data_IF_258980159714
#
_entry.id   IF_258980159714
#
_cell.length_a   1.000
_cell.length_b   1.000
_cell.length_c   1.000
_cell.angle_alpha   90.00
_cell.angle_beta   90.00
_cell.angle_gamma   90.00
#
_symmetry.space_group_name_H-M   'P 1'
#
loop_
_entity.id
_entity.type
_entity.pdbx_description
1 polymer ?
#
# COMPACT_ATOMS: atom_id res chain seq x y z
N UNK A 1 -11.09 0.31 -0.14
CA UNK A 1 -10.45 0.44 1.18
C UNK A 1 -11.09 0.18 2.80
N UNK A 2 -12.09 1.66 2.16
CA UNK A 2 -13.03 1.32 3.43
C UNK A 2 -14.07 0.63 4.19
N UNK A 3 -14.49 0.26 2.86
CA UNK A 3 -15.45 -1.13 3.48
C UNK A 3 -14.65 -2.23 4.24
N UNK A 4 -13.62 -2.60 3.05
CA UNK A 4 -13.12 -3.96 3.59
C UNK A 4 -12.26 -3.89 5.16
N UNK A 5 -11.47 -2.41 5.46
CA UNK A 5 -10.81 -2.34 7.03
C UNK A 5 -12.05 -2.63 8.10
N UNK A 6 -13.35 -1.80 7.52
CA UNK A 6 -14.24 -2.14 8.45
C UNK A 6 -15.10 -2.66 8.84
N UNK A 7 -14.77 -4.10 7.95
CA UNK A 7 -15.07 -5.36 7.91
C UNK A 7 -14.60 -6.03 9.05
N UNK A 8 -12.71 -5.92 9.00
CA UNK A 8 -12.09 -6.28 10.25
C UNK A 8 -11.69 -5.73 11.29
N UNK A 9 -12.37 -4.53 11.22
CA UNK A 9 -12.12 -3.81 12.45
C UNK A 9 -11.24 -3.20 12.63
N UNK A 10 -10.41 -2.65 11.67
CA UNK A 10 -8.89 -2.54 11.45
C UNK A 10 -9.03 -0.66 11.97
N UNK A 11 -8.06 -0.39 13.35
CA UNK A 11 -8.59 0.99 13.35
C UNK A 11 -7.48 1.97 11.74
N UNK A 12 -8.07 2.53 11.49
CA UNK A 12 -8.09 3.42 10.37
C UNK A 12 -7.86 4.98 10.51
N UNK A 13 -6.59 5.11 9.92
CA UNK A 13 -5.89 6.72 9.97
C UNK A 13 -6.04 7.32 8.74
N UNK A 14 -7.06 7.65 8.25
CA UNK A 14 -7.04 9.24 7.00
C UNK A 14 -6.24 9.61 6.77
N UNK A 15 -5.13 9.71 6.00
CA UNK A 15 -4.22 11.08 5.52
C UNK A 15 -4.75 11.66 4.70
N UNK A 16 -5.54 13.08 4.27
CA UNK A 16 -5.89 13.20 3.28
C UNK A 16 -6.15 15.15 3.67
N UNK A 17 -6.48 15.54 2.41
CA UNK A 17 -6.61 16.89 2.20
C UNK A 17 -8.12 17.20 2.30
N UNK A 18 -8.50 18.31 2.78
CA UNK A 18 -10.22 18.94 2.71
C UNK A 18 -10.44 19.09 1.29
N UNK A 19 -11.05 20.05 0.68
CA UNK A 19 -11.67 19.97 -0.52
C UNK A 19 -10.44 21.09 -1.08
N UNK A 20 -9.58 20.69 -1.76
CA UNK A 20 -8.10 20.83 -2.64
C UNK A 20 -6.85 20.04 -1.76
N UNK A 21 -5.97 19.28 -2.70
CA UNK A 21 -5.76 20.23 -3.58
C UNK A 21 -5.28 19.37 -5.21
N UNK A 22 -4.41 20.40 -5.94
CA UNK A 22 -4.56 19.96 -7.51
C UNK A 22 -3.59 18.45 -7.18
N UNK A 23 -3.70 17.07 -8.27
CA UNK A 23 -3.70 15.76 -7.84
C UNK A 23 -1.43 16.24 -7.31
N UNK A 24 -0.50 17.17 -8.27
CA UNK A 24 0.76 17.23 -7.62
C UNK A 24 0.78 18.06 -6.44
N UNK A 25 0.07 18.78 -5.86
CA UNK A 25 -0.02 18.68 -4.41
C UNK A 25 -0.23 17.47 -3.23
N UNK A 26 -1.28 16.93 -3.82
CA UNK A 26 -1.50 15.84 -2.80
C UNK A 26 -0.19 14.61 -3.13
N UNK A 27 0.58 14.29 -3.94
CA UNK A 27 1.26 13.32 -4.01
C UNK A 27 2.72 13.92 -3.50
N UNK A 28 2.92 15.01 -3.02
CA UNK A 28 4.14 15.54 -2.28
C UNK A 28 3.86 15.40 -0.86
N UNK A 29 2.46 15.53 -0.23
CA UNK A 29 2.23 15.71 1.24
C UNK A 29 1.97 14.15 1.65
N UNK A 30 1.73 13.27 0.57
CA UNK A 30 1.24 11.93 0.92
C UNK A 30 2.28 11.67 1.99
N UNK A 31 4.04 11.65 1.58
CA UNK A 31 4.99 11.21 2.34
C UNK A 31 4.90 11.42 3.82
N UNK A 32 4.95 13.25 3.61
CA UNK A 32 4.70 14.36 5.02
C UNK A 32 3.89 13.76 5.55
N UNK A 33 2.19 13.55 5.50
CA UNK A 33 0.93 13.07 6.48
C UNK A 33 1.61 12.04 6.72
N UNK A 34 1.80 10.74 6.40
CA UNK A 34 2.63 9.59 7.10
C UNK A 34 3.59 9.40 8.08
N UNK A 35 4.56 10.56 7.66
CA UNK A 35 5.84 10.44 8.56
C UNK A 35 4.71 11.00 10.05
N UNK A 36 3.73 12.00 9.96
CA UNK A 36 3.56 12.55 11.44
C UNK A 36 2.80 11.89 11.95
N UNK A 37 1.69 10.76 11.25
CA UNK A 37 0.75 9.88 11.54
C UNK A 37 1.92 9.11 12.09
N UNK A 38 3.05 8.32 11.38
CA UNK A 38 3.96 7.59 12.12
C UNK A 38 4.85 8.34 13.71
N UNK A 39 4.85 9.41 13.45
CA UNK A 39 5.29 9.77 14.67
C UNK A 39 4.63 9.73 15.93
N UNK A 40 3.09 10.14 15.88
CA UNK A 40 1.77 10.61 16.14
C UNK A 40 2.17 8.70 16.75
N UNK A 41 1.89 7.86 16.31
CA UNK A 41 1.30 6.40 16.59
C UNK A 41 3.06 5.90 17.52
N UNK A 42 3.73 6.19 16.94
CA UNK A 42 5.40 5.64 17.52
C UNK A 42 5.52 6.32 18.83
N UNK A 43 4.99 7.73 19.54
CA UNK A 43 5.19 8.28 20.68
C UNK A 43 3.95 7.61 21.60
N UNK A 44 3.12 6.73 20.87
CA UNK A 44 1.77 5.91 21.48
C UNK A 44 2.56 4.63 21.96
N UNK A 45 3.12 3.62 21.31
CA UNK A 45 3.56 2.57 21.09
C UNK A 45 4.54 2.25 20.39
N UNK A 46 5.74 2.67 20.27
CA UNK A 46 6.85 2.90 19.21
C UNK A 46 6.87 0.91 18.79
N UNK A 47 5.97 -0.04 18.98
CA UNK A 47 6.29 -1.38 18.48
C UNK A 47 5.28 -1.80 17.90
N UNK A 48 3.90 -0.99 17.59
CA UNK A 48 3.26 -1.72 16.67
C UNK A 48 3.27 -1.47 15.58
N UNK A 49 2.55 -2.10 14.81
CA UNK A 49 2.85 -2.24 13.15
C UNK A 49 1.75 -1.26 12.65
N UNK A 50 2.43 -0.78 12.06
CA UNK A 50 1.35 -0.13 10.80
C UNK A 50 1.70 -0.31 8.89
N UNK A 51 0.49 -0.11 8.84
CA UNK A 51 0.23 -0.39 7.39
C UNK A 51 0.02 0.84 6.54
N UNK A 52 0.25 1.38 5.95
CA UNK A 52 0.12 2.23 4.53
C UNK A 52 0.14 1.67 3.31
N UNK A 53 -0.87 2.30 3.01
CA UNK A 53 -1.53 1.99 1.78
C UNK A 53 -2.36 3.23 1.08
N UNK A 54 -2.72 3.22 -0.20
CA UNK A 54 -3.49 4.08 -1.53
C UNK A 54 -4.38 3.45 -0.79
N UNK A 55 -5.50 4.61 -0.95
CA UNK A 55 -6.73 4.35 -0.30
C UNK A 55 -8.20 4.36 -1.51
N UNK A 56 -8.20 4.51 -2.30
CA UNK A 56 -8.83 4.47 -3.92
C UNK A 56 -9.09 3.63 -4.38
N UNK A 57 -7.80 2.82 -5.07
CA UNK A 57 -7.62 1.56 -5.71
C UNK A 57 -7.41 0.56 -4.91
N UNK A 58 -7.47 -0.03 -3.36
CA UNK A 58 -6.68 -1.03 -3.06
C UNK A 58 -7.86 -1.41 -1.83
N UNK A 59 -7.90 -3.33 -2.14
CA UNK A 59 -8.99 -3.24 -1.19
C UNK A 59 -8.17 -4.55 -0.42
N UNK A 60 -8.81 -4.58 0.93
CA UNK A 60 -8.34 -5.63 1.59
C UNK A 60 -9.19 -7.00 1.38
N UNK A 61 -8.55 -7.92 1.32
CA UNK A 61 -9.48 -9.44 1.35
C UNK A 61 -9.16 -10.89 2.68
N UNK A 62 -8.02 -10.38 3.67
CA UNK A 62 -7.31 -11.54 4.49
C UNK A 62 -7.76 -10.82 6.06
N UNK A 63 -7.79 -11.44 6.97
CA UNK A 63 -7.75 -10.72 8.38
C UNK A 63 -6.96 -10.31 8.58
N UNK A 64 -6.57 -9.37 9.30
CA UNK A 64 -5.24 -8.88 10.48
C UNK A 64 -4.69 -9.46 10.80
N UNK A 65 -5.02 -10.73 10.86
CA UNK A 65 -3.90 -11.50 12.29
C UNK A 65 -3.29 -12.29 11.14
N UNK A 66 -3.66 -12.61 10.02
CA UNK A 66 -2.75 -13.52 8.74
C UNK A 66 -1.80 -12.18 8.66
N UNK A 67 -1.81 -10.64 8.00
CA UNK A 67 -1.23 -10.04 7.42
C UNK A 67 0.14 -9.64 8.65
N UNK A 68 -0.46 -9.55 9.98
CA UNK A 68 0.62 -9.43 11.34
C UNK A 68 1.18 -11.05 11.47
N UNK A 69 1.14 -11.61 11.35
CA UNK A 69 1.45 -13.07 11.18
C UNK A 69 2.89 -13.23 9.90
N UNK A 70 2.22 -12.92 8.81
CA UNK A 70 3.56 -13.07 7.91
C UNK A 70 4.49 -11.90 7.78
N UNK A 71 4.12 -10.78 8.34
CA UNK A 71 5.16 -9.61 8.59
C UNK A 71 6.27 -9.79 9.23
N UNK A 72 5.73 -10.67 10.73
CA UNK A 72 6.44 -11.13 11.87
C UNK A 72 7.83 -11.77 11.52
N UNK A 73 7.46 -12.99 10.55
CA UNK A 73 8.22 -13.87 9.80
C UNK A 73 9.44 -13.46 8.69
N UNK A 74 8.95 -12.05 8.32
CA UNK A 74 10.05 -11.68 7.53
C UNK A 74 11.23 -10.89 8.34
N UNK A 75 11.50 -11.17 9.69
CA UNK A 75 12.24 -9.58 10.62
C UNK A 75 12.76 -8.87 9.71
N UNK A 76 12.19 -8.08 9.32
CA UNK A 76 12.47 -6.82 8.77
C UNK A 76 11.89 -5.38 9.40
N UNK A 77 12.62 -4.14 8.95
CA UNK A 77 12.02 -2.82 9.50
C UNK A 77 11.20 -2.52 8.77
N UNK A 78 10.46 -2.92 7.60
CA UNK A 78 10.07 -2.11 6.21
C UNK A 78 9.74 -3.39 5.68
N UNK A 79 8.41 -3.51 5.21
CA UNK A 79 8.30 -4.47 4.02
C UNK A 79 7.87 -3.31 2.62
N UNK A 80 8.02 -3.53 1.88
CA UNK A 80 7.17 -2.96 0.26
C UNK A 80 6.44 -3.83 -1.04
N UNK A 81 5.10 -3.63 -1.15
CA UNK A 81 4.55 -4.13 -2.20
C UNK A 81 6.29 -4.33 -3.16
N UNK A 82 5.91 -5.50 -3.66
CA UNK A 82 6.65 -5.86 -5.21
C UNK A 82 5.56 -5.42 -6.42
N UNK A 83 6.25 -5.08 -7.43
CA UNK A 83 5.57 -5.56 -8.71
C UNK A 83 6.64 -5.52 -9.78
N UNK A 84 6.30 -5.80 -10.67
CA UNK A 84 6.42 -6.40 -12.41
C UNK A 84 7.05 -5.11 -12.88
N UNK A 85 6.77 -3.66 -12.56
CA UNK A 85 7.25 -3.14 -13.47
C UNK A 85 8.22 -2.16 -12.41
N UNK A 86 9.38 -1.23 -13.35
CA UNK A 86 10.50 -0.76 -12.60
C UNK A 86 10.39 0.86 -12.76
N UNK A 87 9.10 1.85 -12.43
CA UNK A 87 8.73 2.72 -12.29
C UNK A 87 9.07 3.66 -11.44
N UNK A 88 9.72 5.15 -11.32
CA UNK A 88 9.53 5.52 -12.63
C UNK A 88 10.88 5.23 -13.57
N UNK A 89 11.57 4.55 -13.35
CA UNK A 89 13.34 4.51 -13.85
C UNK A 89 13.23 3.99 -15.17
N UNK A 90 11.93 3.02 -15.72
CA UNK A 90 12.14 2.98 -17.24
C UNK A 90 11.65 3.88 -18.45
N UNK A 91 12.23 4.94 -18.20
CA UNK A 91 12.21 6.26 -19.03
C UNK A 91 13.24 5.90 -19.97
N UNK A 92 14.40 5.48 -19.70
CA UNK A 92 15.50 5.52 -20.45
C UNK A 92 16.80 4.02 -20.50
N UNK A 93 17.40 4.05 -20.97
CA UNK A 93 18.19 2.43 -20.23
C UNK A 93 19.68 2.62 -19.42
N UNK A 94 19.77 4.36 -19.59
CA UNK A 94 20.68 4.54 -18.41
C UNK A 94 19.97 4.74 -16.75
N UNK A 95 19.03 4.91 -16.80
CA UNK A 95 17.96 5.09 -15.58
C UNK A 95 17.51 3.28 -15.17
N UNK A 96 17.36 2.31 -16.03
CA UNK A 96 16.94 1.23 -16.00
C UNK A 96 18.09 0.64 -15.45
N UNK A 97 20.12 0.65 -15.69
CA UNK A 97 20.62 0.38 -15.67
C UNK A 97 21.24 0.70 -14.22
N UNK A 98 21.01 1.78 -13.76
CA UNK A 98 21.43 2.44 -12.84
C UNK A 98 20.53 2.26 -11.39
N UNK A 99 19.19 1.83 -11.53
CA UNK A 99 18.15 1.75 -10.66
C UNK A 99 17.58 -0.09 -10.82
N UNK A 100 16.89 -0.18 -11.83
CA UNK A 100 16.21 -1.17 -11.93
C UNK A 100 17.53 -2.66 -11.49
N UNK A 101 18.25 -2.48 -12.13
CA UNK A 101 19.87 -3.74 -11.70
C UNK A 101 19.93 -3.89 -10.26
N UNK A 102 19.60 -2.75 -9.35
CA UNK A 102 19.84 -2.74 -7.89
C UNK A 102 18.68 -3.91 -7.46
N UNK A 103 18.25 -4.25 -7.73
CA UNK A 103 16.84 -5.13 -7.18
C UNK A 103 16.67 -6.00 -8.17
N UNK A 104 17.75 -7.50 -8.02
CA UNK A 104 18.03 -8.85 -8.80
C UNK A 104 16.50 -9.67 -8.55
N UNK A 105 15.69 -9.36 -7.58
CA UNK A 105 14.71 -9.99 -7.57
C UNK A 105 14.42 -11.16 -6.39
N UNK A 106 13.75 -11.96 -6.34
CA UNK A 106 13.83 -13.04 -5.55
C UNK A 106 14.20 -14.58 -6.33
N UNK A 107 15.12 -14.85 -6.53
CA UNK A 107 15.61 -16.47 -7.90
C UNK A 107 14.46 -17.38 -7.50
N UNK A 108 13.92 -17.72 -6.30
CA UNK A 108 12.47 -18.26 -6.46
C UNK A 108 11.67 -18.20 -7.14
N UNK A 109 11.62 -16.66 -7.21
CA UNK A 109 10.30 -16.02 -7.71
C UNK A 109 10.25 -15.80 -9.10
N UNK A 110 11.50 -15.61 -9.61
CA UNK A 110 11.68 -15.56 -10.72
C UNK A 110 11.58 -16.86 -11.86
N UNK A 111 11.70 -18.07 -11.17
CA UNK A 111 11.68 -19.63 -11.45
C UNK A 111 10.08 -20.07 -11.19
N UNK A 112 9.40 -19.34 -10.42
CA UNK A 112 7.76 -19.31 -10.16
C UNK A 112 7.23 -18.34 -11.51
N UNK A 113 7.36 -17.54 -11.69
CA UNK A 113 6.59 -17.12 -12.72
C UNK A 113 7.41 -17.07 -14.09
N UNK A 114 8.45 -17.28 -14.41
CA UNK A 114 8.66 -18.06 -15.91
C UNK A 114 7.56 -18.98 -16.75
N UNK A 115 7.45 -18.22 -18.15
CA UNK A 115 8.50 -17.13 -18.57
C UNK A 115 7.74 -15.67 -18.35
N UNK A 116 6.77 -15.63 -17.56
CA UNK A 116 6.28 -14.25 -17.21
C UNK A 116 7.52 -13.38 -16.24
N UNK A 117 6.97 -11.94 -16.66
CA UNK A 117 8.05 -11.45 -15.53
C UNK A 117 7.50 -11.47 -14.05
N UNK A 118 8.50 -12.05 -13.28
CA UNK A 118 8.48 -12.00 -11.34
C UNK A 118 8.11 -10.44 -10.93
N UNK A 119 7.34 -10.01 -10.21
CA UNK A 119 7.64 -9.13 -9.08
C UNK A 119 9.01 -9.21 -8.23
N UNK A 120 9.71 -7.54 -8.75
CA UNK A 120 10.87 -7.74 -8.25
C UNK A 120 11.41 -6.15 -8.13
N UNK A 121 10.32 -5.25 -8.42
CA UNK A 121 10.42 -3.98 -8.28
C UNK A 121 9.47 -3.01 -7.05
N UNK A 122 10.25 -2.14 -6.66
CA UNK A 122 9.27 -1.67 -5.26
C UNK A 122 7.57 -0.95 -5.65
N UNK A 123 7.01 -1.21 -5.58
CA UNK A 123 5.71 0.21 -5.09
C UNK A 123 5.49 0.29 -3.95
N UNK A 124 5.32 1.90 -3.61
CA UNK A 124 5.12 2.35 -2.62
C UNK A 124 3.69 2.77 -2.07
N UNK A 125 2.93 2.43 -2.94
CA UNK A 125 1.21 2.39 -2.90
C UNK A 125 0.62 1.19 -1.79
N UNK A 126 1.65 0.48 -1.69
CA UNK A 126 1.59 0.08 0.01
C UNK A 126 2.98 -0.53 0.50
N UNK A 127 3.27 -0.20 1.94
CA UNK A 127 4.30 -0.28 2.93
C UNK A 127 3.66 -1.05 4.58
N UNK A 128 4.74 -1.90 5.19
CA UNK A 128 4.46 -2.02 6.65
C UNK A 128 5.19 -1.82 7.34
N UNK A 129 5.35 -1.80 8.61
CA UNK A 129 6.95 -1.45 9.47
C UNK A 129 6.29 -1.08 10.88
N UNK A 130 6.96 -1.13 11.70
CA UNK A 130 6.95 -1.46 13.34
C UNK A 130 6.63 0.50 13.61
N UNK A 131 5.79 1.22 14.31
CA UNK A 131 5.66 2.55 14.44
C UNK A 131 6.96 3.13 14.55
N UNK A 132 7.93 2.69 15.52
CA UNK A 132 9.19 3.69 15.51
C UNK A 132 10.46 3.25 14.33
N UNK A 133 10.23 2.42 13.19
CA UNK A 133 10.63 2.22 12.22
C UNK A 133 9.74 2.91 11.01
N UNK A 134 8.84 2.90 10.83
CA UNK A 134 8.39 3.80 10.09
C UNK A 134 8.48 5.42 10.67
N UNK A 135 8.46 5.94 11.68
CA UNK A 135 8.98 7.15 12.27
C UNK A 135 10.40 7.57 11.74
N UNK A 136 11.43 6.13 11.58
CA UNK A 136 12.38 6.64 11.54
C UNK A 136 12.78 6.95 9.97
N UNK A 137 12.38 5.99 9.29
CA UNK A 137 12.15 6.07 7.60
C UNK A 137 11.80 7.43 6.88
N UNK A 138 11.05 8.12 7.57
CA UNK A 138 10.66 9.64 6.84
C UNK A 138 11.49 10.62 7.02
N UNK A 139 11.81 10.71 8.63
CA UNK A 139 12.75 11.83 8.94
C UNK A 139 14.71 11.19 7.89
N UNK A 140 15.18 10.18 7.61
CA UNK A 140 16.00 10.24 7.09
C UNK A 140 15.48 10.46 5.42
N UNK A 141 14.68 10.47 5.11
CA UNK A 141 14.98 11.12 3.67
C UNK A 141 14.03 12.37 3.15
N UNK A 142 13.77 13.46 4.67
CA UNK A 142 13.15 14.60 4.57
C UNK A 142 14.43 15.60 4.67
N UNK A 143 15.68 14.78 4.76
CA UNK A 143 16.99 15.36 5.14
C UNK A 143 18.10 15.38 3.92
N UNK A 144 17.99 14.70 2.93
CA UNK A 144 18.73 14.65 1.71
C UNK A 144 18.40 14.36 0.31
N UNK A 145 16.33 14.13 0.43
CA UNK A 145 16.33 13.61 -0.76
C UNK A 145 16.77 14.84 -2.05
N UNK A 146 17.11 14.13 -3.02
CA UNK A 146 16.88 15.20 -4.57
C UNK A 146 15.66 15.37 -4.94
N UNK A 147 15.86 16.50 -5.23
CA UNK A 147 14.05 17.33 -5.80
C UNK A 147 13.31 16.15 -6.32
N UNK A 148 13.31 15.94 -7.56
CA UNK A 148 12.81 14.44 -8.37
C UNK A 148 12.20 14.01 -7.43
N UNK A 149 13.05 13.31 -6.77
CA UNK A 149 12.15 12.35 -5.59
C UNK A 149 11.78 12.82 -4.44
N UNK A 150 11.52 14.03 -4.31
CA UNK A 150 10.91 14.64 -3.14
C UNK A 150 9.48 14.68 -4.02
N UNK A 151 9.30 14.63 -5.25
CA UNK A 151 7.82 14.92 -5.81
C UNK A 151 7.68 13.48 -6.27
N UNK A 152 8.39 12.35 -5.76
CA UNK A 152 7.98 11.13 -6.49
C UNK A 152 7.74 9.58 -4.95
N UNK A 153 6.27 9.69 -4.88
CA UNK A 153 6.86 8.73 -3.54
C UNK A 153 7.79 7.29 -3.84
N UNK A 154 7.64 6.93 -5.29
CA UNK A 154 8.69 5.63 -5.42
C UNK A 154 9.59 6.03 -5.27
N UNK A 155 9.95 6.75 -6.19
CA UNK A 155 11.59 7.22 -5.92
C UNK A 155 12.18 7.41 -4.67
N UNK A 156 11.09 7.66 -3.69
CA UNK A 156 11.70 8.43 -2.61
C UNK A 156 11.67 7.15 -1.82
N UNK A 157 11.36 5.72 -2.33
CA UNK A 157 10.98 4.67 -1.60
C UNK A 157 12.07 4.10 -1.99
N UNK A 158 12.67 4.15 -3.47
CA UNK A 158 13.77 2.83 -3.33
C UNK A 158 15.03 3.60 -2.81
N UNK A 159 15.62 4.88 -2.79
CA UNK A 159 16.51 5.32 -2.09
C UNK A 159 16.99 4.69 -0.73
N UNK A 160 15.35 4.62 -0.04
CA UNK A 160 15.34 4.47 1.52
C UNK A 160 15.66 2.97 1.66
N UNK A 161 14.99 1.99 0.39
CA UNK A 161 15.40 0.67 0.44
C UNK A 161 16.89 0.68 0.02
N UNK A 162 16.98 1.39 -0.96
CA UNK A 162 18.83 1.32 -1.48
C UNK A 162 19.71 1.13 0.09
N UNK A 163 19.05 2.63 0.83
CA UNK A 163 20.29 2.74 2.47
C UNK A 163 19.65 1.60 3.12
N UNK A 164 18.99 1.48 3.48
CA UNK A 164 18.80 0.57 4.47
C UNK A 164 18.99 -1.09 4.14
N UNK A 165 19.20 -1.46 3.11
CA UNK A 165 20.12 -2.73 2.46
C UNK A 165 19.23 -3.61 3.23
N UNK A 166 19.49 -4.66 3.69
CA UNK A 166 18.64 -5.90 3.91
C UNK A 166 17.96 -5.69 4.43
N UNK A 167 17.02 -4.69 5.82
CA UNK A 167 16.35 -4.00 6.63
C UNK A 167 15.30 -3.64 5.50
N UNK A 168 15.20 -3.09 4.35
CA UNK A 168 14.16 -3.19 3.74
C UNK A 168 14.11 -4.27 2.49
N UNK A 169 12.68 -4.93 3.23
CA UNK A 169 12.62 -5.68 1.81
C UNK A 169 11.32 -5.91 0.60
N UNK A 170 11.05 -6.54 0.06
CA UNK A 170 9.71 -6.29 -1.01
C UNK A 170 8.68 -7.54 -0.61
N UNK A 171 7.75 -7.46 -0.77
CA UNK A 171 6.98 -8.94 -0.42
C UNK A 171 7.04 -9.81 -1.90
N UNK A 172 8.22 -10.35 -2.80
CA UNK A 172 8.13 -11.49 -3.88
C UNK A 172 7.44 -12.38 -3.98
N UNK A 173 6.74 -12.88 -2.67
CA UNK A 173 5.85 -14.05 -3.12
C UNK A 173 4.83 -13.55 -2.66
N UNK A 174 4.22 -11.59 -2.87
CA UNK A 174 3.24 -11.58 -2.98
C UNK A 174 1.97 -11.84 -1.77
N UNK A 175 2.29 -12.10 -0.54
CA UNK A 175 1.34 -12.53 0.43
C UNK A 175 0.41 -11.76 1.07
N UNK A 176 1.14 -10.37 1.36
CA UNK A 176 0.52 -9.10 1.68
C UNK A 176 -0.22 -8.36 0.89
N UNK A 177 1.09 -8.33 -0.49
CA UNK A 177 0.78 -6.97 -1.25
C UNK A 177 0.64 -7.94 -2.50
N UNK A 178 0.01 -7.18 -3.35
CA UNK A 178 -0.56 -7.45 -4.58
C UNK A 178 -0.62 -5.93 -5.45
N UNK A 179 0.50 -5.91 -6.02
CA UNK A 179 0.39 -4.87 -7.01
C UNK A 179 -0.42 -5.14 -8.53
N UNK A 180 -1.23 -4.69 -8.78
CA UNK A 180 -2.24 -5.45 -9.84
C UNK A 180 -1.96 -4.61 -11.49
N UNK A 181 -1.25 -3.60 -11.50
CA UNK A 181 0.21 -3.42 -12.90
C UNK A 181 0.95 -4.69 -13.42
N UNK A 182 0.34 -4.90 -14.86
CA UNK A 182 1.00 -6.13 -15.06
C UNK A 182 0.64 -7.62 -14.71
N UNK A 183 -0.11 -7.70 -13.84
CA UNK A 183 -0.57 -8.78 -13.29
C UNK A 183 -1.84 -9.11 -13.00
N UNK A 184 -2.91 -8.43 -13.91
CA UNK A 184 -4.17 -9.40 -13.65
C UNK A 184 -4.05 -10.74 -13.98
N UNK A 185 -3.37 -11.09 -15.00
CA UNK A 185 -3.55 -13.08 -15.39
C UNK A 185 -2.74 -13.87 -14.64
N UNK A 186 -2.40 -12.91 -13.17
CA UNK A 186 -1.52 -14.15 -12.43
C UNK A 186 -2.60 -14.48 -11.44
N UNK A 187 -4.00 -13.75 -10.89
CA UNK A 187 -4.86 -14.03 -10.58
C UNK A 187 -6.47 -14.62 -11.01
N UNK A 188 -6.79 -15.64 -10.05
CA UNK A 188 -7.99 -16.04 -10.54
C UNK A 188 -9.15 -16.22 -9.08
N UNK A 189 -9.94 -15.69 -9.14
CA UNK A 189 -11.14 -15.91 -7.98
C UNK A 189 -11.41 -17.27 -7.63
N UNK A 190 -11.25 -17.38 -7.04
CA UNK A 190 -11.47 -19.13 -6.11
C UNK A 190 -11.97 -18.89 -4.52
N UNK A 191 -13.13 -20.10 -4.86
CA UNK A 191 -13.67 -19.90 -3.10
C UNK A 191 -13.82 -18.47 -2.62
N UNK A 192 -14.52 -17.55 -3.27
CA UNK A 192 -14.30 -16.35 -2.91
C UNK A 192 -13.59 -15.31 -2.68
N UNK A 193 -12.20 -15.44 -2.71
CA UNK A 193 -11.49 -14.55 -2.52
C UNK A 193 -10.28 -14.87 -3.92
N UNK A 194 -9.32 -13.68 -4.12
CA UNK A 194 -8.33 -13.54 -5.27
C UNK A 194 -7.21 -14.19 -4.93
N UNK A 195 -6.67 -15.53 -5.78
CA UNK A 195 -5.62 -15.91 -5.56
C UNK A 195 -5.07 -15.96 -6.49
N UNK A 196 -3.27 -15.37 -5.92
CA UNK A 196 -2.34 -15.71 -7.25
C UNK A 196 -1.85 -16.69 -7.38
N UNK A 197 -2.13 -17.44 -8.35
CA UNK A 197 -1.98 -18.83 -9.02
C UNK A 197 -0.77 -19.23 -9.46
N UNK A 198 0.13 -18.32 -9.63
CA UNK A 198 1.94 -18.77 -10.09
C UNK A 198 2.56 -18.59 -8.25
N UNK A 199 2.08 -18.11 -7.49
CA UNK A 199 2.81 -18.54 -6.26
C UNK A 199 1.66 -19.04 -4.95
N UNK A 200 0.51 -19.57 -5.65
CA UNK A 200 -0.50 -20.14 -4.71
C UNK A 200 -0.98 -19.15 -3.38
N UNK A 201 -0.84 -17.87 -3.89
CA UNK A 201 -1.14 -17.38 -1.99
C UNK A 201 -2.56 -16.52 -2.01
N UNK A 202 -2.88 -16.28 -1.36
CA UNK A 202 -3.94 -15.22 -1.43
C UNK A 202 -3.88 -13.65 -0.55
N UNK A 203 -3.13 -13.04 -1.82
CA UNK A 203 -2.95 -11.72 -0.91
C UNK A 203 -3.55 -10.76 -0.22
N UNK A 204 -3.42 -10.04 0.67
CA UNK A 204 -4.23 -9.22 1.89
C UNK A 204 -4.83 -8.18 1.43
N UNK A 205 -3.81 -7.32 0.19
CA UNK A 205 -4.09 -5.95 0.01
C UNK A 205 -3.92 -5.92 -1.51
N UNK A 206 -4.55 -5.66 -2.16
CA UNK A 206 -4.90 -5.73 -3.76
C UNK A 206 -5.05 -4.34 -3.95
N UNK A 207 -3.84 -3.71 -4.88
CA UNK A 207 -3.48 -2.50 -5.06
C UNK A 207 -3.70 -2.31 -6.65
N UNK A 208 -4.71 -1.90 -7.17
CA UNK A 208 -4.99 -1.48 -8.84
C UNK A 208 -4.30 0.10 -8.96
N UNK A 209 -2.85 0.17 -8.81
CA UNK A 209 -1.92 0.94 -9.36
C UNK A 209 -2.01 1.00 -10.96
N UNK A 210 -2.18 2.70 -11.38
CA UNK A 210 -1.60 2.52 -13.19
C UNK A 210 -3.02 2.72 -13.54
N UNK A 211 -3.81 2.97 -12.70
CA UNK A 211 -5.22 3.48 -13.42
C UNK A 211 -6.18 2.17 -13.81
N UNK A 212 -5.85 1.10 -13.25
CA UNK A 212 -6.36 -0.31 -13.38
C UNK A 212 -8.63 -0.35 -13.73
N UNK A 213 -9.04 -0.35 -14.80
CA UNK A 213 -10.30 -0.11 -14.98
C UNK A 213 -11.11 -1.14 -13.78
N UNK A 214 -10.43 -2.61 -13.63
CA UNK A 214 -10.69 -4.20 -13.21
C UNK A 214 -11.51 -3.59 -11.72
N UNK A 215 -10.82 -2.26 -11.14
CA UNK A 215 -10.81 -2.29 -9.90
C UNK A 215 -12.36 -2.50 -9.02
N UNK A 216 -13.55 -2.10 -9.68
CA UNK A 216 -14.71 -1.33 -9.09
C UNK A 216 -15.17 -3.17 -9.28
N UNK A 217 -15.09 -3.78 -10.35
CA UNK A 217 -15.55 -5.40 -10.69
C UNK A 217 -15.06 -6.23 -9.64
N UNK A 218 -13.40 -5.85 -9.55
CA UNK A 218 -13.14 -7.24 -8.38
C UNK A 218 -13.75 -6.67 -6.97
N UNK A 219 -13.55 -5.50 -6.67
CA UNK A 219 -13.86 -5.27 -5.11
C UNK A 219 -15.41 -5.76 -4.80
N UNK A 220 -16.17 -5.57 -6.20
CA UNK A 220 -18.19 -6.23 -6.24
C UNK A 220 -17.87 -7.28 -6.04
N UNK A 221 -16.58 -8.60 -6.25
CA UNK A 221 -16.91 -9.84 -6.18
C UNK A 221 -16.44 -10.26 -4.90
N UNK A 222 -15.57 -9.55 -4.14
CA UNK A 222 -15.06 -10.12 -2.99
C UNK A 222 -16.37 -9.52 -1.83
N UNK A 223 -16.89 -8.34 -2.11
CA UNK A 223 -17.40 -7.58 -0.83
C UNK A 223 -19.17 -7.57 -1.06
N UNK A 224 -19.80 -8.06 -2.55
CA UNK A 224 -21.09 -8.27 -2.74
C UNK A 224 -21.97 -8.99 -2.15
N UNK A 225 -20.97 -10.30 -1.58
CA UNK A 225 -21.82 -11.26 -0.46
C UNK A 225 -21.49 -10.97 0.95
N UNK A 226 -21.23 -9.62 1.40
CA UNK A 226 -20.95 -9.48 2.57
C UNK A 226 -20.99 -8.20 2.88
N UNK A 227 -22.54 -7.37 3.28
CA UNK A 227 -23.25 -6.51 3.34
C UNK A 227 -24.57 -5.97 3.37
N UNK A 228 -24.86 -6.43 5.04
CA UNK A 228 -25.53 -5.43 5.88
C UNK A 228 -24.68 -4.95 7.02
N UNK A 229 -23.69 -4.74 6.47
CA UNK A 229 -22.32 -3.58 7.45
C UNK A 229 -22.47 -2.45 7.56
N UNK A 230 -23.45 -1.80 8.82
CA UNK A 230 -23.33 -0.33 8.87
C UNK A 230 -21.88 -0.12 9.67
N UNK A 231 -21.51 1.18 8.83
CA UNK A 231 -20.09 1.72 9.39
C UNK A 231 -20.07 2.15 10.86
N UNK A 232 -18.87 1.78 11.41
CA UNK A 232 -19.54 2.05 13.15
C UNK A 232 -17.52 2.47 13.08
N UNK A 233 -17.37 3.33 13.89
CA UNK A 233 -15.76 3.55 14.70
C UNK A 233 -14.65 4.21 13.48
N UNK A 234 -14.89 5.05 12.73
CA UNK A 234 -13.40 5.63 11.73
C UNK A 234 -13.32 6.54 13.05
N UNK A 235 -12.34 6.72 13.39
CA UNK A 235 -11.50 7.98 13.99
C UNK A 235 -10.64 8.99 12.97
N UNK A 236 -11.10 9.77 13.26
CA UNK A 236 -10.91 11.13 12.14
C UNK A 236 -9.76 12.17 13.05
N UNK A 237 -8.37 12.22 12.34
CA UNK A 237 -7.18 13.03 13.36
C UNK A 237 -7.75 13.94 13.45
N UNK A 238 -7.19 15.27 14.37
CA UNK A 238 -7.96 16.39 14.25
C UNK A 238 -7.25 17.60 13.23
N UNK A 239 -6.42 17.10 12.49
CA UNK A 239 -6.26 17.89 11.55
C UNK A 239 -6.50 17.31 9.99
N UNK A 240 -7.40 16.35 9.44
CA UNK A 240 -8.17 15.88 8.92
C UNK A 240 -9.08 16.51 8.15
N UNK A 241 -8.99 17.92 7.52
CA UNK A 241 -9.59 18.44 7.22
C UNK A 241 -10.37 17.73 6.07
N UNK A 242 -12.19 17.93 5.82
CA UNK A 242 -12.52 16.89 5.24
C UNK A 242 -13.82 17.54 3.94
N UNK A 243 -14.36 17.33 2.92
CA UNK A 243 -15.59 17.56 2.29
C UNK A 243 -16.03 16.49 1.47
N UNK A 244 -14.90 16.42 0.51
CA UNK A 244 -15.31 15.82 -1.05
C UNK A 244 -15.23 14.14 -0.72
N UNK A 245 -14.65 13.69 -0.14
CA UNK A 245 -14.45 11.87 0.43
C UNK A 245 -15.64 11.48 1.49
N UNK A 246 -16.30 12.37 2.06
CA UNK A 246 -17.15 12.06 2.86
C UNK A 246 -18.55 11.92 2.05
N UNK A 247 -19.22 13.45 1.70
CA UNK A 247 -20.01 12.93 0.67
C UNK A 247 -20.38 11.85 -0.32
N UNK A 248 -18.74 12.00 -0.98
CA UNK A 248 -18.84 10.96 -2.18
C UNK A 248 -19.43 9.50 -1.00
N UNK A 249 -18.34 9.01 -0.47
CA UNK A 249 -19.03 7.58 0.95
C UNK A 249 -19.88 7.93 1.17
N UNK A 250 -20.89 9.07 1.66
CA UNK A 250 -22.10 8.83 2.56
C UNK A 250 -23.14 9.06 1.42
N UNK A 251 -22.97 9.39 0.30
CA UNK A 251 -23.94 9.90 -1.09
C UNK A 251 -24.13 8.28 -1.68
N UNK A 252 -22.69 7.26 -1.85
CA UNK A 252 -22.82 5.94 -2.37
C UNK A 252 -23.36 5.13 -1.81
N UNK A 253 -23.51 5.22 0.14
CA UNK A 253 -23.72 4.00 0.89
C UNK A 253 -24.89 4.26 1.95
N UNK A 254 -25.43 5.43 1.85
CA UNK A 254 -26.35 6.03 2.87
C UNK A 254 -25.55 6.68 4.38
N UNK A 255 -25.90 7.74 4.54
CA UNK A 255 -25.60 8.48 5.21
C UNK A 255 -24.66 8.10 6.68
N UNK A 256 -23.82 8.37 7.62
CA UNK A 256 -23.41 8.18 8.33
C UNK A 256 -24.67 8.96 9.63
N UNK A 257 -25.22 8.53 10.56
CA UNK A 257 -25.57 8.98 11.77
C UNK A 257 -24.67 9.94 12.72
N UNK A 258 -24.16 11.24 12.61
CA UNK A 258 -23.62 12.00 13.69
C UNK A 258 -24.12 11.52 14.80
N UNK A 259 -23.46 11.21 15.73
CA UNK A 259 -23.67 11.50 17.16
C UNK A 259 -22.49 12.67 17.63
N UNK A 260 -23.54 13.22 18.17
CA UNK A 260 -23.07 14.70 19.05
C UNK A 260 -22.09 14.58 20.00
#
# INVERSE_FOLDING_TARGET
MARSVLVEKIPLLVGGYGPGPREEEAKQAKPNRFVEMAKAEASKDPNQILVFADAFDVFLQQPVDYIVDEFVKMDVKVLYSAEKNCWPYIKDQESIDAMCSLFPGDPEMIAVYAPDPSPKWLNSGAMMCRASDCAQWFQETMSNTPKYHAENDQARAYDLCIKWGERCKLDYREKIFKSMWISLDDMQYIGGKYVNVKTNTTPAFMHFNGGMPEFSSWEGKVWNRKTNVKLQNIEFHENSFYSAGYEYLCSKFGGFPYRD
#
